data_IF_152223980319
#
_entry.id   IF_152223980319
#
_cell.length_a   1.000
_cell.length_b   1.000
_cell.length_c   1.000
_cell.angle_alpha   90.00
_cell.angle_beta   90.00
_cell.angle_gamma   90.00
#
_symmetry.space_group_name_H-M   'P 1'
#
loop_
_entity.id
_entity.type
_entity.pdbx_description
1 polymer ?
#
# COMPACT_ATOMS: atom_id res chain seq x y z
N UNK A 1 -19.08 -40.83 0.14
CA UNK A 1 -17.86 -41.93 0.24
C UNK A 1 -17.27 -42.53 -0.92
N UNK A 2 -16.37 -42.02 -1.29
CA UNK A 2 -15.61 -42.50 -2.52
C UNK A 2 -15.22 -41.34 -3.46
N UNK A 3 -14.57 -40.52 -4.21
CA UNK A 3 -13.16 -40.82 -4.10
C UNK A 3 -12.60 -42.10 -5.50
N UNK A 4 -12.68 -41.75 -6.47
CA UNK A 4 -10.87 -41.73 -7.10
C UNK A 4 -10.94 -40.95 -8.61
N UNK A 5 -9.52 -40.17 -8.57
CA UNK A 5 -9.32 -39.33 -9.58
C UNK A 5 -8.15 -39.77 -10.28
N UNK A 6 -8.51 -39.29 -11.89
CA UNK A 6 -7.65 -39.78 -12.73
C UNK A 6 -7.58 -38.94 -13.76
N UNK A 7 -6.29 -37.81 -14.14
CA UNK A 7 -6.44 -36.96 -15.00
C UNK A 7 -5.45 -37.72 -16.60
N UNK A 8 -5.70 -36.36 -17.85
CA UNK A 8 -4.94 -36.55 -19.07
C UNK A 8 -5.82 -36.99 -20.50
N UNK A 9 -6.19 -36.34 -21.03
CA UNK A 9 -5.91 -36.33 -22.52
C UNK A 9 -6.60 -35.24 -23.17
N UNK A 10 -5.73 -34.05 -23.59
CA UNK A 10 -5.08 -34.02 -25.51
C UNK A 10 -6.28 -34.45 -26.28
N UNK A 11 -7.07 -33.41 -26.66
CA UNK A 11 -7.30 -33.26 -28.10
C UNK A 11 -6.36 -32.37 -28.70
N UNK A 12 -5.55 -33.13 -29.88
CA UNK A 12 -5.46 -32.56 -30.95
C UNK A 12 -6.51 -33.26 -31.93
N UNK A 13 -6.95 -32.41 -32.86
CA UNK A 13 -7.03 -32.31 -34.40
C UNK A 13 -8.02 -31.11 -34.75
N UNK A 14 -7.88 -30.84 -36.22
CA UNK A 14 -6.64 -31.10 -37.22
C UNK A 14 -7.40 -30.14 -38.31
N UNK A 15 -6.50 -29.13 -38.55
CA UNK A 15 -6.75 -28.60 -39.95
C UNK A 15 -5.54 -27.72 -40.09
N UNK A 16 -4.91 -28.07 -41.04
CA UNK A 16 -3.88 -27.53 -41.90
C UNK A 16 -2.59 -26.20 -41.08
N UNK A 17 -1.29 -27.12 -41.12
CA UNK A 17 -0.74 -26.54 -39.61
C UNK A 17 0.43 -25.36 -40.51
N UNK A 18 -0.05 -25.00 -42.09
CA UNK A 18 0.53 -24.09 -43.16
C UNK A 18 -0.21 -23.02 -43.00
N UNK A 19 -1.31 -22.84 -42.74
CA UNK A 19 -2.42 -21.90 -42.89
C UNK A 19 -2.32 -21.05 -41.36
N UNK A 20 -2.37 -21.80 -40.13
CA UNK A 20 -2.57 -21.38 -39.05
C UNK A 20 -1.60 -20.80 -38.52
N UNK A 21 -0.07 -21.44 -39.26
CA UNK A 21 1.05 -20.93 -38.74
C UNK A 21 1.32 -19.60 -39.59
N UNK A 22 0.99 -19.36 -40.65
CA UNK A 22 0.83 -17.98 -41.27
C UNK A 22 0.22 -16.85 -41.02
N UNK A 23 -1.33 -17.05 -40.40
CA UNK A 23 -2.40 -16.21 -39.76
C UNK A 23 -1.36 -16.14 -38.28
N UNK A 24 -0.81 -16.97 -37.91
CA UNK A 24 -0.23 -16.24 -36.54
C UNK A 24 1.08 -15.66 -36.72
N UNK A 25 1.81 -15.49 -37.75
CA UNK A 25 3.28 -15.07 -38.18
C UNK A 25 2.27 -13.52 -38.48
N UNK A 26 1.65 -13.41 -39.21
CA UNK A 26 0.81 -12.21 -40.13
C UNK A 26 0.59 -11.39 -38.70
N UNK A 27 -0.33 -12.15 -37.80
CA UNK A 27 -0.88 -11.33 -36.72
C UNK A 27 0.70 -11.14 -35.53
N UNK A 28 1.73 -11.34 -35.48
CA UNK A 28 2.66 -11.30 -35.13
C UNK A 28 3.59 -10.32 -35.45
N UNK A 29 3.99 -10.24 -36.93
CA UNK A 29 4.25 -8.95 -37.55
C UNK A 29 3.13 -7.77 -37.45
N UNK A 30 2.44 -7.65 -36.91
CA UNK A 30 1.30 -6.36 -36.73
C UNK A 30 1.52 -6.11 -35.35
N UNK A 31 1.56 -7.01 -34.40
CA UNK A 31 1.50 -6.29 -33.27
C UNK A 31 3.39 -6.48 -32.55
N UNK A 32 4.30 -6.82 -33.36
CA UNK A 32 5.44 -6.15 -33.47
C UNK A 32 5.43 -4.93 -33.86
N UNK A 33 5.19 -4.62 -35.08
CA UNK A 33 4.72 -3.25 -35.57
C UNK A 33 4.60 -2.25 -34.98
N UNK A 34 3.13 -2.49 -34.12
CA UNK A 34 2.47 -1.71 -33.03
C UNK A 34 3.41 -1.51 -31.71
N UNK A 35 3.62 -2.83 -31.39
CA UNK A 35 5.15 -2.70 -30.49
C UNK A 35 6.36 -1.84 -30.82
N UNK A 36 6.30 -1.69 -31.85
CA UNK A 36 7.81 -0.78 -31.77
C UNK A 36 7.70 0.51 -32.03
N UNK A 37 6.58 0.90 -32.79
CA UNK A 37 5.95 2.28 -32.90
C UNK A 37 5.27 3.00 -31.69
N UNK A 38 4.95 1.99 -31.03
CA UNK A 38 4.55 2.68 -29.32
C UNK A 38 5.64 2.38 -28.60
N UNK A 39 6.88 1.63 -29.09
CA UNK A 39 8.25 1.99 -28.35
C UNK A 39 9.05 3.06 -28.68
N UNK A 40 8.76 3.73 -29.75
CA UNK A 40 9.22 4.91 -30.78
C UNK A 40 8.55 5.80 -30.44
N UNK A 41 7.16 5.54 -29.98
CA UNK A 41 6.90 7.09 -28.96
C UNK A 41 7.52 7.09 -27.82
N UNK A 42 6.99 6.14 -27.21
CA UNK A 42 7.41 5.73 -25.57
C UNK A 42 8.84 6.40 -25.35
N UNK A 43 10.28 6.48 -26.53
CA UNK A 43 11.13 6.71 -26.36
C UNK A 43 11.42 7.93 -26.44
N UNK A 44 10.86 8.75 -27.37
CA UNK A 44 10.62 10.41 -27.09
C UNK A 44 10.25 10.69 -26.20
N UNK A 45 8.92 10.25 -25.36
CA UNK A 45 8.87 10.67 -24.53
C UNK A 45 9.46 10.15 -22.98
N UNK A 46 10.67 9.71 -23.26
CA UNK A 46 11.84 8.75 -22.28
C UNK A 46 12.80 9.45 -22.23
N UNK A 47 13.16 10.26 -23.42
CA UNK A 47 14.73 11.14 -22.97
C UNK A 47 14.49 12.13 -22.24
N UNK A 48 13.39 13.57 -21.98
CA UNK A 48 13.18 13.85 -21.34
C UNK A 48 12.82 13.47 -19.78
N UNK A 49 12.07 12.56 -19.76
CA UNK A 49 11.54 11.67 -18.39
C UNK A 49 13.24 11.02 -17.79
N UNK A 50 13.97 10.62 -18.86
CA UNK A 50 15.33 9.96 -18.32
C UNK A 50 16.26 10.53 -18.17
N UNK A 51 16.42 12.15 -18.70
CA UNK A 51 17.25 13.16 -18.45
C UNK A 51 16.82 13.72 -17.28
N UNK A 52 15.44 13.86 -16.49
CA UNK A 52 15.16 14.75 -15.45
C UNK A 52 14.87 13.16 -14.59
N UNK A 53 14.96 12.45 -14.56
CA UNK A 53 14.88 11.10 -13.74
C UNK A 53 16.33 11.05 -13.49
N UNK A 54 17.36 10.70 -14.23
CA UNK A 54 18.90 10.70 -14.35
C UNK A 54 19.56 12.10 -13.90
N UNK A 55 19.30 13.26 -13.95
CA UNK A 55 19.97 14.21 -13.23
C UNK A 55 18.79 14.28 -11.37
N UNK A 56 17.62 13.68 -11.64
CA UNK A 56 17.06 13.63 -10.11
C UNK A 56 17.89 12.75 -9.36
N UNK A 57 18.18 11.34 -9.82
CA UNK A 57 18.93 9.88 -9.52
C UNK A 57 20.66 10.83 -9.39
N UNK A 58 21.11 11.39 -9.91
CA UNK A 58 22.49 12.01 -9.88
C UNK A 58 22.34 13.06 -9.20
N UNK A 59 21.34 13.70 -8.94
CA UNK A 59 21.51 14.98 -7.82
C UNK A 59 21.42 14.11 -6.58
N UNK A 60 20.58 13.18 -6.00
CA UNK A 60 20.60 12.51 -5.09
C UNK A 60 21.38 11.38 -4.52
N UNK A 61 21.64 10.53 -5.49
CA UNK A 61 22.94 9.74 -5.30
C UNK A 61 22.46 8.10 -5.00
N UNK A 62 23.79 7.37 -4.54
CA UNK A 62 23.22 5.90 -4.04
C UNK A 62 22.70 6.15 -2.66
N UNK A 63 22.92 7.58 -1.78
CA UNK A 63 22.22 7.99 -0.52
C UNK A 63 21.13 7.99 -0.31
N UNK A 64 20.23 8.64 -1.58
CA UNK A 64 18.56 8.65 -1.55
C UNK A 64 17.92 7.21 -1.70
N UNK A 65 18.51 6.13 -2.59
CA UNK A 65 18.10 4.87 -2.14
C UNK A 65 18.21 4.15 -1.26
N UNK A 66 19.56 4.85 -0.38
CA UNK A 66 19.84 3.85 1.13
C UNK A 66 18.79 4.38 1.91
N UNK A 67 18.59 6.07 1.75
CA UNK A 67 17.66 6.69 2.83
C UNK A 67 16.23 6.40 2.41
N UNK A 68 15.69 5.83 1.16
CA UNK A 68 14.23 5.56 1.47
C UNK A 68 14.22 3.82 1.71
N UNK A 69 15.37 2.73 1.75
CA UNK A 69 15.34 1.51 2.21
C UNK A 69 15.43 1.56 3.69
N UNK A 70 16.09 2.51 3.98
CA UNK A 70 16.31 2.55 5.87
C UNK A 70 14.49 3.22 6.00
N UNK A 71 13.66 4.46 5.33
CA UNK A 71 12.49 4.98 5.80
C UNK A 71 11.80 3.75 6.05
N UNK A 72 11.27 2.62 4.78
CA UNK A 72 10.62 1.58 4.69
C UNK A 72 11.11 0.19 5.46
N UNK A 73 12.39 0.57 5.69
CA UNK A 73 12.64 -0.58 7.40
C UNK A 73 12.22 0.19 8.43
N UNK A 74 12.34 1.45 8.44
CA UNK A 74 11.81 2.27 9.92
C UNK A 74 10.49 1.89 9.72
N UNK A 75 9.94 2.46 8.83
CA UNK A 75 8.40 1.77 9.09
C UNK A 75 7.78 0.37 9.34
N UNK A 76 8.41 -0.18 8.37
CA UNK A 76 7.86 -2.26 8.73
C UNK A 76 8.71 -1.64 10.36
N UNK A 77 9.47 -1.49 10.82
CA UNK A 77 9.44 -1.57 12.53
C UNK A 77 8.47 -1.14 13.11
N UNK A 78 8.05 0.18 12.83
CA UNK A 78 7.03 1.08 13.29
C UNK A 78 5.69 0.42 13.16
N UNK A 79 4.89 -0.18 12.04
CA UNK A 79 4.19 -1.21 12.38
C UNK A 79 3.97 -2.42 12.73
N UNK A 80 5.16 -3.13 12.99
CA UNK A 80 5.46 -4.36 13.68
C UNK A 80 5.01 -3.89 15.26
N UNK A 81 5.92 -2.50 15.65
CA UNK A 81 5.71 -2.31 17.34
C UNK A 81 4.03 -2.01 17.23
N UNK A 82 3.30 -0.95 16.37
CA UNK A 82 2.00 -0.73 16.62
C UNK A 82 0.94 -2.03 16.62
N UNK A 83 1.80 -2.73 15.77
CA UNK A 83 0.98 -4.21 15.73
C UNK A 83 1.02 -4.95 17.11
N UNK A 84 1.61 -5.11 17.57
CA UNK A 84 1.91 -5.90 18.91
C UNK A 84 1.87 -4.86 20.24
N UNK A 85 0.94 -3.58 20.11
CA UNK A 85 0.44 -2.59 21.27
C UNK A 85 -0.28 -3.60 22.16
N UNK A 86 0.17 -3.80 23.29
CA UNK A 86 -1.54 -4.37 24.63
C UNK A 86 -2.06 -3.38 24.98
N UNK A 87 -3.37 -3.68 25.28
CA UNK A 87 -4.10 -2.98 25.92
C UNK A 87 -5.63 -4.05 26.07
N UNK A 88 -6.26 -3.09 27.23
CA UNK A 88 -7.51 -4.00 28.06
C UNK A 88 -8.63 -3.65 26.57
N UNK A 89 -8.96 -2.42 26.04
CA UNK A 89 -9.84 -1.93 24.83
C UNK A 89 -9.10 -1.57 23.96
N UNK A 90 -9.97 -1.65 22.84
CA UNK A 90 -9.68 -1.32 20.76
C UNK A 90 -9.12 0.42 21.20
N UNK A 91 -9.50 1.21 21.82
CA UNK A 91 -9.26 2.35 21.68
C UNK A 91 -7.82 2.90 22.98
N UNK A 92 -7.69 1.51 23.71
CA UNK A 92 -6.05 2.04 24.74
C UNK A 92 -4.91 0.93 23.64
N UNK A 93 -5.15 -0.27 22.97
CA UNK A 93 -4.34 -0.20 22.12
C UNK A 93 -3.88 -0.02 20.81
N UNK A 94 -5.03 1.22 20.39
CA UNK A 94 -4.88 1.89 19.19
C UNK A 94 -3.84 2.85 20.20
N UNK A 95 -3.83 3.48 21.21
CA UNK A 95 -3.26 4.88 21.18
C UNK A 95 -1.88 4.07 21.92
N UNK A 96 -1.90 2.83 22.33
CA UNK A 96 -0.53 2.67 22.56
C UNK A 96 0.12 1.71 21.36
N UNK A 97 -0.45 1.41 20.29
CA UNK A 97 -0.05 1.53 18.87
C UNK A 97 0.80 2.20 18.04
N UNK A 98 0.01 3.75 18.58
CA UNK A 98 0.38 4.96 18.22
C UNK A 98 1.78 5.63 18.50
N UNK A 99 1.83 4.91 19.99
CA UNK A 99 2.93 5.45 20.60
C UNK A 99 4.21 5.03 20.48
N UNK A 100 3.86 3.33 19.98
CA UNK A 100 4.45 2.68 20.14
C UNK A 100 5.37 2.79 18.33
N UNK A 101 4.18 2.89 17.40
CA UNK A 101 5.06 3.56 15.95
C UNK A 101 5.86 4.59 16.11
N UNK A 102 5.25 5.91 17.36
CA UNK A 102 6.63 7.54 17.14
C UNK A 102 7.50 6.91 17.76
N UNK A 103 7.58 6.13 18.59
CA UNK A 103 8.60 5.26 19.60
C UNK A 103 9.71 4.99 18.58
N UNK A 104 9.13 3.49 17.69
CA UNK A 104 10.10 3.13 16.78
C UNK A 104 10.63 4.33 15.61
N UNK A 105 9.07 5.12 15.01
CA UNK A 105 10.01 6.17 13.93
C UNK A 105 11.60 6.96 14.42
N UNK A 106 11.36 7.59 15.92
CA UNK A 106 12.08 8.42 16.42
C UNK A 106 13.39 7.89 16.81
N UNK A 107 13.17 6.58 16.97
CA UNK A 107 14.67 5.82 17.51
C UNK A 107 15.25 5.10 16.14
N UNK A 108 14.96 5.45 14.65
CA UNK A 108 15.13 4.87 13.77
C UNK A 108 15.64 6.47 12.82
N UNK A 109 15.90 7.56 13.46
CA UNK A 109 15.51 8.83 13.03
C UNK A 109 14.72 9.66 12.28
N UNK A 110 13.88 9.02 12.13
CA UNK A 110 12.79 9.83 11.13
C UNK A 110 12.53 11.15 11.84
N UNK A 111 12.76 11.57 13.30
CA UNK A 111 11.85 12.95 13.42
C UNK A 111 10.59 12.12 14.34
N UNK A 112 11.07 13.26 15.34
CA UNK A 112 9.18 13.08 16.00
C UNK A 112 7.82 14.02 14.94
N UNK A 113 6.54 13.43 14.90
CA UNK A 113 5.61 13.85 13.81
C UNK A 113 5.87 15.01 14.10
N UNK A 114 5.66 15.55 13.02
CA UNK A 114 5.13 17.37 12.80
C UNK A 114 3.67 17.57 12.88
N UNK A 115 3.57 17.86 14.33
CA UNK A 115 2.37 18.78 14.88
C UNK A 115 2.46 18.37 16.26
N UNK A 116 1.04 18.93 16.84
CA UNK A 116 0.79 18.32 18.43
C UNK A 116 -0.09 17.15 18.42
N UNK A 117 0.62 16.23 19.25
CA UNK A 117 0.06 15.16 19.64
C UNK A 117 -1.25 15.05 19.96
N UNK A 118 -2.26 14.52 20.08
CA UNK A 118 -2.88 14.26 21.03
C UNK A 118 -2.88 13.79 22.72
N UNK A 119 -3.31 14.58 23.57
CA UNK A 119 -3.38 13.63 24.97
C UNK A 119 -4.18 12.79 24.77
N UNK A 120 -3.41 11.67 25.56
CA UNK A 120 -4.22 10.68 25.36
C UNK A 120 -5.91 10.73 26.27
N UNK A 121 -6.35 11.48 27.08
CA UNK A 121 -7.52 11.72 27.33
C UNK A 121 -8.38 12.06 26.21
N UNK A 122 -8.11 12.88 25.43
CA UNK A 122 -8.37 13.79 24.19
C UNK A 122 -8.81 12.31 23.36
N UNK A 123 -7.43 11.54 23.28
CA UNK A 123 -7.55 10.67 22.06
C UNK A 123 -8.69 9.54 22.59
N UNK A 124 -8.31 9.03 23.78
CA UNK A 124 -9.41 8.12 24.50
C UNK A 124 -11.47 8.44 24.43
N UNK A 125 -11.47 9.73 24.19
CA UNK A 125 -12.94 10.13 24.12
C UNK A 125 -12.90 10.39 22.89
N UNK A 126 -12.10 10.83 22.08
CA UNK A 126 -12.38 10.81 20.68
C UNK A 126 -12.54 9.18 20.05
N UNK A 127 -11.51 8.26 20.44
CA UNK A 127 -12.09 6.95 20.20
C UNK A 127 -13.69 6.63 20.39
N UNK A 128 -13.96 6.51 22.08
CA UNK A 128 -15.07 6.37 22.59
C UNK A 128 -16.32 7.03 21.66
N UNK A 129 -15.98 8.14 21.00
CA UNK A 129 -17.58 8.40 20.19
C UNK A 129 -17.60 7.26 18.81
N UNK A 130 -16.56 6.72 18.57
CA UNK A 130 -16.79 5.52 17.23
C UNK A 130 -17.81 4.76 17.63
N UNK A 131 -17.88 3.80 16.68
CA UNK A 131 -18.50 2.86 16.79
C UNK A 131 -17.87 1.83 17.09
N UNK A 132 -18.24 0.45 17.57
CA UNK A 132 -17.31 -0.63 18.43
C UNK A 132 -16.41 -1.39 17.40
N UNK A 133 -17.40 -0.94 16.00
CA UNK A 133 -16.39 -1.55 14.70
C UNK A 133 -15.10 -0.82 14.48
N UNK A 134 -15.99 0.57 14.47
CA UNK A 134 -14.64 1.50 14.07
C UNK A 134 -13.53 1.69 15.15
N UNK A 135 -13.58 1.51 16.38
CA UNK A 135 -13.06 1.61 17.29
C UNK A 135 -12.48 -0.05 16.96
N UNK A 136 -12.31 -1.32 16.63
CA UNK A 136 -11.82 -2.11 16.16
C UNK A 136 -10.88 -1.76 14.87
N UNK A 137 -10.91 -1.22 13.94
CA UNK A 137 -10.49 -0.80 12.90
C UNK A 137 -9.29 -0.16 13.27
N UNK A 138 -9.09 0.75 14.40
CA UNK A 138 -8.19 1.26 14.97
C UNK A 138 -7.09 0.67 15.66
N UNK A 139 -7.42 -0.84 15.77
CA UNK A 139 -6.10 -1.71 16.10
C UNK A 139 -5.63 -2.14 14.92
N UNK A 140 -4.17 -1.58 14.52
CA UNK A 140 -3.66 -1.76 13.64
C UNK A 140 -3.30 -3.57 12.96
N UNK A 141 -3.48 -4.49 14.11
CA UNK A 141 -3.32 -5.79 13.76
C UNK A 141 -4.60 -6.15 13.32
N UNK A 142 -5.70 -5.76 13.68
CA UNK A 142 -7.39 -6.20 13.08
C UNK A 142 -7.45 -5.74 12.29
N UNK A 143 -6.97 -4.40 11.79
CA UNK A 143 -7.44 -3.40 10.60
C UNK A 143 -6.33 -4.55 9.55
N UNK A 144 -5.56 -4.80 9.73
CA UNK A 144 -4.48 -5.71 8.21
C UNK A 144 -5.78 -7.01 8.46
N UNK A 145 -6.34 -7.38 9.00
CA UNK A 145 -6.88 -9.04 8.86
C UNK A 145 -8.23 -8.49 8.25
N UNK A 146 -8.95 -7.31 8.44
CA UNK A 146 -10.49 -6.49 8.14
C UNK A 146 -9.77 -5.81 7.41
N UNK A 147 -9.13 -5.56 6.23
CA UNK A 147 -9.13 -4.49 5.02
C UNK A 147 -10.27 -4.13 4.69
N UNK A 148 -10.89 -4.88 4.12
CA UNK A 148 -12.37 -4.59 3.49
C UNK A 148 -13.43 -4.31 4.38
N UNK A 149 -13.27 -4.35 5.23
CA UNK A 149 -14.74 -4.01 6.28
C UNK A 149 -14.05 -2.75 7.04
N UNK A 150 -12.64 -2.51 6.94
CA UNK A 150 -12.19 -1.09 7.93
C UNK A 150 -12.12 -0.09 6.52
N UNK A 151 -11.95 -0.37 5.53
CA UNK A 151 -11.73 0.32 4.07
C UNK A 151 -13.29 0.47 3.52
N UNK A 152 -14.64 0.26 4.50
CA UNK A 152 -16.06 0.61 3.77
C UNK A 152 -16.20 2.32 3.95
N UNK A 153 -16.98 2.58 3.40
CA UNK A 153 -16.98 4.07 3.48
C UNK A 153 -17.62 4.63 4.68
N UNK A 154 -18.57 3.73 5.48
CA UNK A 154 -19.34 4.10 6.71
C UNK A 154 -18.16 3.89 7.73
N UNK A 155 -17.12 2.75 7.69
CA UNK A 155 -16.20 3.40 9.00
C UNK A 155 -15.31 4.40 8.61
N UNK A 156 -14.67 4.85 7.14
CA UNK A 156 -13.78 5.75 6.91
C UNK A 156 -14.62 7.27 7.21
N UNK A 157 -16.01 7.65 6.92
CA UNK A 157 -16.35 8.45 7.54
C UNK A 157 -16.30 8.55 9.00
N UNK A 158 -17.05 7.65 9.90
CA UNK A 158 -16.56 8.12 10.82
C UNK A 158 -15.26 8.54 11.42
N UNK A 159 -14.43 7.54 10.72
CA UNK A 159 -12.85 8.09 11.22
C UNK A 159 -12.39 9.74 10.85
N UNK A 160 -12.81 9.84 9.51
CA UNK A 160 -12.63 11.05 9.64
C UNK A 160 -13.79 12.58 10.27
N UNK A 161 -14.65 12.01 10.60
CA UNK A 161 -15.37 13.03 11.56
C UNK A 161 -14.62 13.10 12.93
N UNK A 162 -13.62 12.18 13.56
CA UNK A 162 -12.96 11.86 14.92
C UNK A 162 -12.19 12.64 14.90
N UNK A 163 -11.24 12.68 13.30
CA UNK A 163 -10.11 13.23 13.26
C UNK A 163 -10.13 14.94 12.73
N UNK A 164 -11.08 15.54 13.01
CA UNK A 164 -11.58 16.79 12.33
C UNK A 164 -12.19 17.20 13.61
N UNK A 165 -12.11 16.45 15.11
CA UNK A 165 -12.49 16.88 16.09
C UNK A 165 -11.17 17.02 16.86
N UNK A 166 -10.23 15.87 16.46
CA UNK A 166 -9.22 16.22 17.01
C UNK A 166 -7.72 17.15 16.95
N UNK A 167 -8.13 17.49 15.58
CA UNK A 167 -7.26 18.86 14.66
C UNK A 167 -8.16 19.36 14.45
N UNK A 168 -8.62 20.68 15.36
CA UNK A 168 -9.76 21.68 14.93
C UNK A 168 -8.75 23.19 14.72
N UNK A 169 -7.54 22.84 14.10
CA UNK A 169 -6.39 23.81 13.52
C UNK A 169 -6.53 24.01 12.15
N UNK A 170 -7.42 23.33 11.28
CA UNK A 170 -7.44 23.27 9.83
C UNK A 170 -8.25 24.60 8.66
N UNK A 171 -9.29 25.04 9.45
CA UNK A 171 -9.73 26.39 9.62
C UNK A 171 -9.16 27.50 9.78
N UNK A 172 -7.94 28.43 9.01
CA UNK A 172 -7.76 29.66 9.02
C UNK A 172 -7.19 30.33 7.89
#
# INVERSE_FOLDING_TARGET
MCALALSASLVGCGGNEEEAQAEAEEAAGELANALNEAMDEAAEETDEAADEAAEAAAATGNEGAEAAQKGLAALGEALQAAQNAEGSTPCEQSWNGMQAMIAAMTKNGAGEPEGEMPSQEQFMEACGNLSEQAQQCMVPSYAMQHMQECNSEEIRNEMQSVREMMNPSSDG
#
